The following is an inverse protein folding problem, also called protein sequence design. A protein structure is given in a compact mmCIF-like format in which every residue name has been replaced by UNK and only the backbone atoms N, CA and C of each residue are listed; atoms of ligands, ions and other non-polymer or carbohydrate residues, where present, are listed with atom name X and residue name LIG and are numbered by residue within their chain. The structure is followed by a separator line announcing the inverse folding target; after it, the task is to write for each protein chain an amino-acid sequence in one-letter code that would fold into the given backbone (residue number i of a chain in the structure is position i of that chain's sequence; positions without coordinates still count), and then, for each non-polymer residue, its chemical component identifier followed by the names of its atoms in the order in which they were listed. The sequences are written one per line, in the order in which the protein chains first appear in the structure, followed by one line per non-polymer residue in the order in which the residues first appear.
data_IF_513264949985
#
_entry.id   IF_513264949985
#
_cell.length_a   1.000
_cell.length_b   1.000
_cell.length_c   1.000
_cell.angle_alpha   90.00
_cell.angle_beta   90.00
_cell.angle_gamma   90.00
#
_symmetry.space_group_name_H-M   'P 1'
#
loop_
_entity.id
_entity.type
_entity.pdbx_description
1 polymer ?
#
# COMPACT_ATOMS: atom_id res chain seq x y z
N UNK A 1 1.63 19.84 42.58
CA UNK A 1 1.57 20.66 41.16
C UNK A 1 3.11 20.59 41.28
N UNK A 2 4.37 20.45 41.80
CA UNK A 2 5.62 20.43 41.90
C UNK A 2 6.36 19.39 40.80
N UNK A 3 6.27 17.95 41.11
CA UNK A 3 6.69 17.10 40.59
C UNK A 3 6.52 16.95 38.63
N UNK A 4 5.90 17.50 38.59
CA UNK A 4 6.20 17.61 36.48
C UNK A 4 6.93 18.46 35.93
N UNK A 5 7.57 19.52 36.96
CA UNK A 5 8.49 20.47 36.76
C UNK A 5 10.26 19.92 36.42
N UNK A 6 10.08 18.88 37.32
CA UNK A 6 11.65 18.03 37.59
C UNK A 6 11.43 17.18 36.38
N UNK A 7 10.93 16.60 35.59
CA UNK A 7 10.80 15.70 34.57
C UNK A 7 11.73 16.72 33.45
N UNK A 8 10.98 17.93 33.28
CA UNK A 8 11.48 18.79 32.21
C UNK A 8 12.64 18.84 32.38
N UNK A 9 13.33 19.41 33.13
CA UNK A 9 14.68 19.94 33.62
C UNK A 9 15.71 18.56 32.87
N UNK A 10 15.23 17.56 33.01
CA UNK A 10 16.47 16.39 33.04
C UNK A 10 16.03 15.76 31.60
N UNK A 11 15.14 16.60 30.55
CA UNK A 11 15.18 16.40 29.25
C UNK A 11 15.52 17.11 28.56
N UNK A 12 16.38 18.24 28.58
CA UNK A 12 17.06 19.26 27.74
C UNK A 12 18.27 18.62 27.11
N UNK A 13 17.94 18.99 25.82
CA UNK A 13 19.15 17.80 24.89
C UNK A 13 20.31 19.44 24.73
N UNK A 14 21.22 19.19 24.72
CA UNK A 14 22.24 19.74 23.61
C UNK A 14 21.79 20.43 22.46
N UNK A 15 22.57 21.51 22.20
CA UNK A 15 22.33 21.98 20.20
C UNK A 15 22.61 20.99 19.33
N UNK A 16 24.13 20.59 19.93
CA UNK A 16 24.79 19.69 19.07
C UNK A 16 23.96 18.35 18.70
N UNK A 17 23.73 17.69 19.89
CA UNK A 17 22.91 16.41 19.97
C UNK A 17 21.72 16.46 19.33
N UNK A 18 21.22 17.70 19.23
CA UNK A 18 20.03 17.99 18.63
C UNK A 18 19.72 17.98 16.77
N UNK A 19 20.74 18.32 16.34
CA UNK A 19 21.36 18.89 15.16
C UNK A 19 21.81 17.36 14.39
N UNK A 20 22.06 16.72 15.54
CA UNK A 20 22.54 15.02 15.12
C UNK A 20 20.85 14.48 14.95
N UNK A 21 20.25 14.33 15.99
CA UNK A 21 19.13 13.45 15.92
C UNK A 21 17.58 13.96 15.16
N UNK A 22 17.51 15.64 14.32
CA UNK A 22 16.84 16.20 13.56
C UNK A 22 16.57 15.21 12.60
N UNK A 23 17.71 14.87 11.61
CA UNK A 23 17.83 13.82 10.60
C UNK A 23 16.53 12.70 10.68
N UNK A 24 17.14 11.79 11.80
CA UNK A 24 16.30 10.74 12.20
C UNK A 24 15.06 10.72 12.36
N UNK A 25 14.71 11.96 13.56
CA UNK A 25 13.33 12.52 13.50
C UNK A 25 12.44 12.73 12.65
N UNK A 26 13.15 13.26 11.30
CA UNK A 26 12.21 13.34 10.07
C UNK A 26 12.35 11.95 9.45
N UNK A 27 12.95 10.98 9.53
CA UNK A 27 12.64 10.16 8.67
C UNK A 27 11.86 9.34 9.61
N UNK A 28 12.03 8.95 10.88
CA UNK A 28 10.39 8.46 12.05
C UNK A 28 9.56 9.07 11.66
N UNK A 29 9.26 10.43 11.37
CA UNK A 29 8.26 11.20 11.19
C UNK A 29 8.02 10.94 9.29
N UNK A 30 8.64 10.96 8.51
CA UNK A 30 8.30 10.74 7.16
C UNK A 30 7.46 8.83 7.61
N UNK A 31 7.85 7.99 8.24
CA UNK A 31 8.01 6.65 8.40
C UNK A 31 6.69 6.73 8.99
N UNK A 32 5.84 7.65 9.85
CA UNK A 32 5.06 7.70 10.65
C UNK A 32 5.00 6.33 12.26
N UNK A 33 6.61 6.51 11.98
CA UNK A 33 7.56 5.54 13.53
C UNK A 33 7.81 6.76 14.48
N UNK A 34 7.46 7.98 14.38
CA UNK A 34 8.27 9.33 15.30
C UNK A 34 7.40 8.51 16.48
N UNK A 35 8.30 8.34 17.93
CA UNK A 35 7.65 8.28 19.16
C UNK A 35 7.77 9.40 20.29
N UNK A 36 8.63 10.32 19.17
CA UNK A 36 8.92 11.86 20.39
C UNK A 36 9.29 12.82 19.37
N UNK A 37 8.34 13.74 19.93
CA UNK A 37 8.54 14.85 19.10
C UNK A 37 9.55 15.95 19.46
N UNK A 38 10.55 16.14 18.88
CA UNK A 38 11.85 17.20 19.45
C UNK A 38 11.34 18.68 19.29
N UNK A 39 10.98 19.82 20.11
CA UNK A 39 10.33 20.78 20.07
C UNK A 39 11.02 22.17 21.11
N UNK A 40 11.87 23.04 20.48
CA UNK A 40 12.32 23.84 21.66
C UNK A 40 13.64 23.64 22.47
N UNK A 41 14.08 22.27 21.69
CA UNK A 41 15.40 21.98 22.42
C UNK A 41 14.84 20.61 23.72
N UNK A 42 13.90 20.39 23.79
CA UNK A 42 12.75 19.47 24.66
C UNK A 42 12.49 18.37 24.09
N UNK A 43 12.93 16.81 24.30
CA UNK A 43 12.24 15.75 23.73
C UNK A 43 11.08 15.38 24.37
N UNK A 44 9.67 15.71 23.90
CA UNK A 44 8.66 15.57 24.46
C UNK A 44 7.78 14.49 23.76
N UNK A 45 7.67 13.54 24.60
CA UNK A 45 6.40 12.86 24.34
C UNK A 45 5.67 13.05 22.90
N UNK A 46 5.10 12.41 22.04
CA UNK A 46 4.62 12.70 20.50
C UNK A 46 2.97 13.05 21.55
N UNK A 47 2.19 14.33 21.28
CA UNK A 47 1.17 14.39 21.31
C UNK A 47 -0.20 13.35 21.02
N UNK A 48 -1.34 13.54 21.95
CA UNK A 48 -2.61 12.29 21.99
C UNK A 48 -2.70 12.67 20.52
N UNK A 49 -2.85 14.22 19.94
CA UNK A 49 -3.51 14.23 18.60
C UNK A 49 -2.46 13.71 17.34
N UNK A 50 -1.38 13.53 17.74
CA UNK A 50 -0.10 12.95 16.58
C UNK A 50 -0.25 11.45 16.61
N UNK A 51 -0.77 11.11 17.58
CA UNK A 51 -1.29 9.30 17.86
C UNK A 51 -2.21 9.25 16.74
N UNK A 52 -3.12 10.07 17.28
CA UNK A 52 -4.76 9.98 16.80
C UNK A 52 -4.63 9.82 14.82
N UNK A 53 -4.00 11.16 14.65
CA UNK A 53 -4.01 11.18 13.65
C UNK A 53 -3.27 9.89 12.47
N UNK A 54 -1.94 9.69 13.38
CA UNK A 54 -1.15 8.36 12.81
C UNK A 54 -2.25 7.40 12.64
N UNK A 55 -2.89 7.25 14.03
CA UNK A 55 -3.67 5.91 13.79
C UNK A 55 -4.57 5.73 12.61
N UNK A 56 -5.27 7.19 12.18
CA UNK A 56 -6.27 7.38 11.57
C UNK A 56 -5.92 6.52 10.15
N UNK A 57 -4.34 7.64 9.69
CA UNK A 57 -3.73 6.75 8.52
C UNK A 57 -3.34 5.84 8.07
N UNK A 58 -3.16 4.80 9.30
CA UNK A 58 -2.88 3.52 9.64
C UNK A 58 -4.42 2.67 9.50
N UNK A 59 -5.60 3.24 9.65
CA UNK A 59 -6.59 2.23 9.35
C UNK A 59 -7.15 3.01 7.87
N UNK A 60 -7.05 3.83 7.71
CA UNK A 60 -7.10 4.49 6.04
C UNK A 60 -6.43 3.48 5.20
N UNK A 61 -5.12 3.31 5.56
CA UNK A 61 -4.28 2.58 4.69
C UNK A 61 -5.23 0.68 4.67
N UNK A 62 -4.90 0.66 5.70
CA UNK A 62 -5.42 -0.87 5.72
C UNK A 62 -6.98 -1.03 5.46
N UNK A 63 -7.56 -0.10 5.34
CA UNK A 63 -9.31 0.14 4.92
C UNK A 63 -9.05 -0.27 3.09
N UNK A 64 -8.40 0.91 2.58
CA UNK A 64 -7.89 1.16 1.21
C UNK A 64 -7.50 -0.34 0.80
N UNK A 65 -6.98 -1.14 1.26
CA UNK A 65 -6.33 -2.51 1.25
C UNK A 65 -7.47 -3.45 1.61
N UNK A 66 -8.13 -3.33 2.50
CA UNK A 66 -9.05 -4.55 2.19
C UNK A 66 -10.09 -4.46 1.24
N UNK A 67 -10.73 -2.87 0.66
CA UNK A 67 -10.99 -2.58 -0.21
C UNK A 67 -10.94 -3.15 -1.81
N UNK A 68 -9.24 -3.12 -1.79
CA UNK A 68 -8.78 -3.28 -2.81
C UNK A 68 -8.94 -4.91 -3.02
N UNK A 69 -8.77 -5.77 -2.08
CA UNK A 69 -8.87 -7.37 -1.92
C UNK A 69 -10.29 -7.80 -2.08
N UNK A 70 -11.00 -7.03 -1.61
CA UNK A 70 -12.33 -7.32 -1.88
C UNK A 70 -12.62 -7.08 -2.89
N UNK A 71 -12.25 -6.08 -4.05
CA UNK A 71 -12.68 -5.95 -5.46
C UNK A 71 -11.99 -6.95 -6.18
N UNK A 72 -11.15 -7.71 -6.10
CA UNK A 72 -10.21 -8.44 -6.45
C UNK A 72 -11.26 -9.62 -6.45
N UNK A 73 -11.66 -10.56 -5.03
CA UNK A 73 -12.30 -11.46 -5.01
C UNK A 73 -13.95 -11.19 -5.58
N UNK A 74 -14.78 -10.34 -5.31
CA UNK A 74 -15.37 -9.88 -6.54
C UNK A 74 -15.81 -9.77 -7.58
N UNK A 75 -14.28 -9.33 -8.11
CA UNK A 75 -14.18 -9.22 -9.79
C UNK A 75 -13.71 -10.66 -10.44
N UNK A 76 -12.70 -11.73 -9.76
CA UNK A 76 -13.25 -12.93 -9.74
C UNK A 76 -13.99 -13.84 -9.73
N UNK A 77 -15.28 -13.80 -8.78
CA UNK A 77 -15.84 -14.71 -8.64
C UNK A 77 -17.35 -13.89 -9.77
N UNK A 78 -17.17 -13.02 -9.99
CA UNK A 78 -18.12 -12.35 -10.74
C UNK A 78 -17.61 -12.62 -12.63
N UNK A 79 -16.72 -12.57 -12.82
CA UNK A 79 -16.51 -12.93 -14.34
C UNK A 79 -16.70 -14.72 -14.64
N UNK A 80 -16.68 -15.61 -12.95
CA UNK A 80 -16.29 -16.83 -13.39
C UNK A 80 -17.85 -17.41 -13.32
N UNK A 81 -18.73 -16.56 -12.74
CA UNK A 81 -20.03 -16.76 -12.74
C UNK A 81 -21.37 -16.46 -13.88
N UNK A 82 -20.62 -14.88 -13.99
CA UNK A 82 -20.59 -14.61 -15.83
C UNK A 82 -20.45 -15.51 -16.90
N UNK A 83 -19.18 -15.86 -16.82
CA UNK A 83 -18.93 -17.21 -17.51
C UNK A 83 -19.84 -18.98 -17.52
N UNK A 84 -20.09 -18.94 -16.27
CA UNK A 84 -20.71 -20.06 -16.46
C UNK A 84 -22.57 -19.86 -16.57
N UNK A 85 -22.86 -18.30 -16.39
CA UNK A 85 -23.89 -18.28 -17.22
C UNK A 85 -24.45 -18.26 -18.36
N UNK A 86 -23.03 -17.68 -19.32
CA UNK A 86 -22.91 -17.71 -20.72
C UNK A 86 -23.05 -19.01 -20.93
N UNK A 87 -22.18 -19.92 -20.24
CA UNK A 87 -21.90 -20.92 -21.07
C UNK A 87 -23.54 -21.68 -21.01
N UNK A 88 -24.39 -21.63 -20.02
CA UNK A 88 -25.56 -22.28 -19.93
C UNK A 88 -26.60 -21.73 -20.51
N UNK A 89 -26.50 -20.57 -21.23
CA UNK A 89 -27.33 -20.52 -22.30
C UNK A 89 -26.64 -20.58 -23.74
N UNK A 90 -25.54 -20.52 -24.05
CA UNK A 90 -25.22 -21.29 -25.43
C UNK A 90 -25.73 -22.97 -25.63
N UNK A 91 -26.33 -23.49 -24.49
CA UNK A 91 -26.41 -25.21 -24.09
C UNK A 91 -28.69 -24.48 -24.29
N UNK A 92 -29.03 -23.36 -24.43
CA UNK A 92 -30.58 -23.61 -24.37
C UNK A 92 -30.94 -22.91 -25.40
N UNK A 93 -31.31 -23.65 -26.86
CA UNK A 93 -31.75 -23.42 -27.67
C UNK A 93 -33.08 -22.69 -28.01
N UNK A 94 -33.90 -22.17 -26.59
CA UNK A 94 -34.86 -21.70 -26.91
C UNK A 94 -35.19 -20.72 -26.24
N UNK A 95 -35.79 -19.06 -26.10
CA UNK A 95 -36.26 -17.72 -25.42
C UNK A 95 -36.12 -16.75 -26.11
N UNK A 96 -36.05 -16.49 -26.96
CA UNK A 96 -35.78 -15.11 -27.74
C UNK A 96 -35.88 -14.00 -26.95
N UNK A 97 -37.17 -13.78 -26.24
CA UNK A 97 -37.37 -12.79 -25.35
C UNK A 97 -37.00 -12.42 -24.27
N UNK A 98 -36.21 -13.53 -23.40
CA UNK A 98 -35.29 -13.23 -22.27
C UNK A 98 -34.01 -13.08 -22.89
N UNK A 99 -33.37 -13.21 -23.67
CA UNK A 99 -31.97 -13.18 -24.47
C UNK A 99 -31.78 -11.27 -24.57
N UNK A 100 -32.83 -10.46 -24.27
CA UNK A 100 -32.60 -9.15 -24.10
C UNK A 100 -32.16 -8.57 -22.94
N UNK A 101 -33.15 -8.54 -22.03
CA UNK A 101 -32.57 -8.31 -20.51
C UNK A 101 -31.75 -8.81 -19.95
N UNK A 102 -31.47 -10.26 -20.82
CA UNK A 102 -30.29 -10.96 -19.51
C UNK A 102 -28.83 -10.07 -20.34
N UNK A 103 -28.90 -9.56 -21.20
CA UNK A 103 -27.64 -9.25 -22.42
C UNK A 103 -27.27 -7.98 -21.80
N UNK A 104 -28.49 -6.84 -21.54
CA UNK A 104 -28.27 -5.52 -20.74
C UNK A 104 -27.83 -6.06 -19.09
N UNK A 105 -28.59 -6.88 -18.49
CA UNK A 105 -27.52 -7.21 -17.18
C UNK A 105 -26.27 -7.72 -16.93
N UNK A 106 -25.43 -8.59 -18.66
CA UNK A 106 -24.64 -8.68 -18.87
C UNK A 106 -23.66 -7.41 -19.41
N UNK A 107 -24.13 -6.59 -19.83
CA UNK A 107 -22.88 -5.35 -20.65
C UNK A 107 -22.92 -4.76 -19.04
N UNK A 108 -24.06 -4.34 -18.20
CA UNK A 108 -23.97 -3.46 -17.01
C UNK A 108 -22.67 -4.21 -16.27
N UNK A 109 -22.78 -5.63 -16.22
CA UNK A 109 -22.06 -6.48 -15.35
C UNK A 109 -20.50 -6.18 -15.56
N UNK A 110 -20.21 -6.41 -16.98
CA UNK A 110 -19.15 -6.35 -17.79
C UNK A 110 -18.48 -4.67 -17.39
N UNK A 111 -19.30 -3.42 -17.59
CA UNK A 111 -19.13 -2.37 -17.31
C UNK A 111 -18.35 -1.71 -15.91
N UNK A 112 -19.22 -2.45 -14.75
CA UNK A 112 -18.96 -2.57 -13.35
C UNK A 112 -17.72 -3.46 -12.63
N UNK A 113 -17.72 -4.34 -13.77
CA UNK A 113 -16.24 -5.32 -13.53
C UNK A 113 -15.22 -4.09 -13.87
N UNK A 114 -14.94 -3.83 -14.97
CA UNK A 114 -13.90 -2.73 -16.19
C UNK A 114 -13.85 -1.70 -14.44
N UNK A 115 -14.68 -1.82 -14.17
CA UNK A 115 -14.62 -0.18 -13.18
C UNK A 115 -13.82 -0.25 -11.94
N UNK A 116 -13.87 -1.68 -11.42
CA UNK A 116 -13.62 -2.53 -10.06
C UNK A 116 -11.59 -2.41 -10.78
N UNK A 117 -11.66 -2.93 -11.88
CA UNK A 117 -10.32 -3.21 -12.19
C UNK A 117 -9.54 -2.55 -12.25
N UNK A 118 -10.16 -0.99 -12.95
CA UNK A 118 -9.43 0.34 -13.44
C UNK A 118 -8.90 1.50 -11.29
N UNK A 119 -9.81 0.44 -10.74
CA UNK A 119 -9.50 1.17 -9.20
C UNK A 119 -8.48 -0.12 -9.05
N UNK A 120 -8.24 -1.32 -9.33
CA UNK A 120 -7.15 -1.65 -9.17
C UNK A 120 -5.93 -1.48 -9.51
N UNK A 121 -6.08 -1.13 -11.03
CA UNK A 121 -4.61 -0.93 -11.18
C UNK A 121 -4.02 0.76 -10.69
N UNK A 122 -5.41 1.75 -10.82
CA UNK A 122 -5.05 2.66 -10.39
C UNK A 122 -4.13 2.56 -8.85
N UNK A 123 -4.51 2.10 -7.53
CA UNK A 123 -4.10 1.49 -6.82
C UNK A 123 -2.58 0.86 -6.89
N UNK A 124 -2.73 -0.11 -7.90
CA UNK A 124 -1.10 -0.97 -8.10
C UNK A 124 -0.17 0.21 -8.64
N UNK A 125 -0.64 0.99 -9.27
CA UNK A 125 0.35 2.18 -9.88
C UNK A 125 0.58 2.98 -8.84
N UNK A 126 0.04 3.26 -7.83
CA UNK A 126 -0.09 4.48 -7.10
C UNK A 126 1.34 3.48 -6.19
N UNK A 127 1.12 2.42 -5.77
CA UNK A 127 1.85 1.53 -4.81
C UNK A 127 3.09 1.79 -5.56
N UNK A 128 3.29 1.24 -7.01
CA UNK A 128 4.53 1.34 -7.22
C UNK A 128 5.62 2.17 -7.97
N UNK A 129 4.72 3.35 -7.50
CA UNK A 129 5.35 4.94 -7.75
C UNK A 129 5.72 5.36 -5.82
N UNK A 130 5.13 4.96 -5.10
CA UNK A 130 5.48 4.93 -3.97
C UNK A 130 7.14 4.35 -4.01
N UNK A 131 6.97 2.98 -3.84
CA UNK A 131 8.22 1.99 -3.90
C UNK A 131 9.22 2.71 -5.37
N UNK A 132 8.90 2.88 -6.09
CA UNK A 132 9.80 3.28 -7.09
C UNK A 132 10.48 5.21 -6.18
N UNK A 133 10.03 5.49 -5.50
CA UNK A 133 10.41 7.09 -4.31
C UNK A 133 11.14 6.44 -3.86
N UNK A 134 10.55 5.55 -2.88
CA UNK A 134 11.59 4.43 -1.74
C UNK A 134 12.86 4.04 -2.23
N UNK A 135 12.77 3.31 -3.51
CA UNK A 135 14.28 3.16 -4.12
C UNK A 135 14.77 4.18 -4.49
N UNK A 136 14.56 5.21 -5.01
CA UNK A 136 15.18 6.28 -5.26
C UNK A 136 15.98 7.33 -4.35
N UNK A 137 15.06 6.87 -3.03
CA UNK A 137 15.46 7.66 -1.72
C UNK A 137 16.64 6.76 -1.37
N UNK A 138 16.66 5.70 -1.09
CA UNK A 138 17.64 4.66 -0.98
C UNK A 138 18.70 4.72 -1.67
N UNK A 139 19.07 4.85 -2.95
CA UNK A 139 19.98 5.08 -4.49
C UNK A 139 20.73 6.12 -3.65
N UNK A 140 19.68 7.63 -3.34
CA UNK A 140 20.63 9.44 -3.81
C UNK A 140 21.08 8.78 -1.86
N UNK A 141 20.46 7.91 -1.04
CA UNK A 141 21.03 7.98 0.30
C UNK A 141 23.10 7.29 0.11
N UNK A 142 22.78 6.20 -0.65
CA UNK A 142 23.95 5.41 -1.01
C UNK A 142 25.08 6.41 -1.37
N UNK A 143 24.83 7.12 -3.00
CA UNK A 143 25.46 7.85 -3.56
C UNK A 143 25.78 9.29 -2.42
N UNK A 144 25.06 9.89 -1.48
CA UNK A 144 25.54 10.64 -0.43
C UNK A 144 26.78 10.15 0.41
N UNK A 145 26.58 8.80 0.50
CA UNK A 145 27.18 7.69 1.57
C UNK A 145 29.32 7.94 1.24
N UNK A 146 28.87 7.81 0.11
CA UNK A 146 30.12 7.70 -1.02
C UNK A 146 30.92 8.71 -1.35
N UNK A 147 30.11 9.99 -1.78
CA UNK A 147 30.60 11.23 -1.77
C UNK A 147 31.04 12.00 -0.87
N UNK A 148 31.19 11.92 0.57
CA UNK A 148 31.05 12.98 1.21
C UNK A 148 32.17 11.99 2.62
N UNK A 149 33.24 12.56 2.82
CA UNK A 149 34.42 11.35 3.68
C UNK A 149 34.46 12.58 5.04
N UNK A 150 33.89 13.78 4.95
CA UNK A 150 34.15 14.37 6.20
C UNK A 150 33.17 15.30 7.39
N UNK A 151 31.68 14.55 6.83
CA UNK A 151 30.59 15.49 7.72
C UNK A 151 30.18 13.83 8.61
N UNK A 152 31.05 13.46 9.87
CA UNK A 152 30.31 12.02 10.72
C UNK A 152 28.74 11.68 11.05
N UNK A 153 28.62 13.21 10.85
CA UNK A 153 27.04 13.10 11.29
C UNK A 153 25.92 13.23 10.31
N UNK A 154 26.37 13.64 8.97
CA UNK A 154 25.41 13.41 8.17
C UNK A 154 25.78 12.21 7.26
N UNK A 155 26.96 11.19 7.41
CA UNK A 155 26.72 9.82 7.17
C UNK A 155 26.33 8.86 7.46
N UNK A 156 26.06 9.57 9.28
CA UNK A 156 25.51 7.91 10.29
C UNK A 156 23.99 8.48 10.19
N UNK A 157 23.18 9.49 9.55
CA UNK A 157 21.56 9.77 9.52
C UNK A 157 21.57 9.41 8.26
N UNK A 158 22.67 9.12 7.34
CA UNK A 158 22.29 8.46 5.89
C UNK A 158 22.52 7.10 6.02
N UNK A 159 23.39 6.70 6.68
CA UNK A 159 23.76 5.30 7.20
C UNK A 159 22.04 4.45 7.50
N UNK A 160 21.60 5.38 9.18
CA UNK A 160 20.51 5.26 9.50
C UNK A 160 18.84 5.52 8.67
N UNK A 161 19.08 6.16 7.53
CA UNK A 161 17.69 6.08 6.76
C UNK A 161 18.36 4.75 6.12
N UNK A 162 19.12 4.57 5.48
CA UNK A 162 19.30 3.09 4.87
C UNK A 162 19.21 2.14 5.25
N UNK A 163 19.58 2.10 6.98
CA UNK A 163 18.75 0.62 7.72
C UNK A 163 17.40 0.83 7.44
N UNK A 164 16.78 1.84 8.01
CA UNK A 164 15.32 2.04 8.27
C UNK A 164 14.93 1.62 7.24
N UNK A 165 14.81 1.96 5.74
CA UNK A 165 14.39 1.39 4.77
C UNK A 165 14.85 -0.01 4.10
N UNK A 166 15.97 -0.25 4.76
CA UNK A 166 16.12 -2.00 4.81
C UNK A 166 15.78 -2.96 5.47
N UNK A 167 15.02 -2.23 6.73
CA UNK A 167 14.54 -3.22 8.30
C UNK A 167 12.91 -2.99 8.03
N UNK A 168 12.44 -1.82 7.56
CA UNK A 168 11.44 -1.65 7.85
C UNK A 168 10.37 -1.74 6.22
N UNK A 169 11.66 -0.93 5.61
CA UNK A 169 10.28 -1.49 4.19
C UNK A 169 10.26 -2.62 3.40
N UNK A 170 9.54 -3.61 3.31
CA UNK A 170 8.59 -4.54 2.46
C UNK A 170 8.33 -3.72 1.76
N UNK A 171 7.85 -4.80 0.42
CA UNK A 171 7.36 -4.23 -0.46
C UNK A 171 5.89 -4.37 0.22
N UNK A 172 4.59 -3.65 -0.12
CA UNK A 172 3.65 -4.37 0.99
C UNK A 172 2.50 -5.68 0.15
N UNK A 173 2.29 -6.76 1.11
CA UNK A 173 1.79 -7.58 0.54
C UNK A 173 0.27 -8.03 0.99
N UNK A 174 -0.20 -7.60 -0.18
CA UNK A 174 -1.67 -8.34 0.19
C UNK A 174 -2.17 -9.69 0.95
N UNK A 175 -2.50 -9.89 1.98
CA UNK A 175 -2.31 -10.89 3.15
C UNK A 175 -1.33 -11.74 3.18
N UNK A 176 0.04 -11.17 2.68
CA UNK A 176 1.34 -11.92 2.57
C UNK A 176 1.32 -12.99 1.56
N UNK A 177 0.34 -12.92 0.64
CA UNK A 177 0.08 -13.81 0.03
C UNK A 177 0.47 -12.75 -1.56
N UNK A 178 -0.04 -11.74 -1.79
CA UNK A 178 0.37 -10.91 -3.25
C UNK A 178 1.06 -9.77 -2.77
N UNK A 179 2.39 -9.59 -3.55
CA UNK A 179 2.96 -7.90 -3.41
C UNK A 179 2.37 -7.13 -4.34
N UNK A 180 1.89 -5.97 -3.41
CA UNK A 180 0.40 -5.18 -4.14
C UNK A 180 1.36 -3.55 -5.16
N UNK A 181 1.81 -4.18 -6.37
CA UNK A 181 2.92 -4.30 -6.87
C UNK A 181 1.81 -3.78 -8.68
N UNK A 182 2.69 -3.13 -9.56
CA UNK A 182 1.99 -3.09 -11.22
C UNK A 182 1.44 -4.61 -11.34
N UNK A 183 2.17 -5.08 -11.28
CA UNK A 183 1.85 -6.89 -11.70
C UNK A 183 0.86 -7.49 -11.04
N UNK A 184 -0.19 -7.13 -9.79
CA UNK A 184 -0.60 -7.43 -9.32
C UNK A 184 -2.07 -7.79 -10.38
N UNK A 185 -2.54 -6.71 -11.01
CA UNK A 185 -3.71 -6.79 -12.04
C UNK A 185 -3.11 -8.33 -12.92
N UNK A 186 -1.70 -7.70 -13.68
CA UNK A 186 -1.45 -8.87 -14.46
C UNK A 186 -1.98 -10.41 -14.35
N UNK A 187 -1.58 -10.21 -12.61
CA UNK A 187 -1.74 -12.10 -12.04
C UNK A 187 -2.83 -12.46 -12.14
N UNK A 188 -4.48 -11.55 -11.59
CA UNK A 188 -5.27 -11.56 -11.74
C UNK A 188 -5.98 -11.71 -12.80
N UNK A 189 -5.50 -10.89 -14.12
CA UNK A 189 -5.89 -11.58 -15.10
C UNK A 189 -5.52 -12.68 -15.70
N UNK A 190 -4.14 -13.43 -15.66
CA UNK A 190 -3.49 -14.78 -15.66
C UNK A 190 -4.61 -15.58 -14.49
N UNK A 191 -4.80 -15.35 -13.26
CA UNK A 191 -5.62 -16.39 -12.51
C UNK A 191 -7.20 -16.61 -13.44
N UNK A 192 -7.54 -15.51 -13.76
CA UNK A 192 -8.98 -15.45 -14.31
C UNK A 192 -9.08 -16.08 -15.69
N UNK A 193 -8.39 -15.71 -16.80
CA UNK A 193 -8.24 -16.34 -17.82
C UNK A 193 -7.45 -18.37 -17.77
N UNK A 194 -6.86 -18.58 -16.60
CA UNK A 194 -6.43 -20.07 -16.50
C UNK A 194 -8.26 -20.62 -16.14
N UNK A 195 -8.75 -20.03 -15.38
CA UNK A 195 -9.61 -20.67 -14.53
C UNK A 195 -11.09 -20.55 -15.61
N UNK A 196 -11.32 -19.31 -16.31
CA UNK A 196 -11.85 -18.95 -18.04
C UNK A 196 -11.70 -20.66 -18.55
N UNK A 197 -10.56 -20.83 -19.20
CA UNK A 197 -9.95 -21.80 -19.54
C UNK A 197 -11.10 -23.32 -19.64
N UNK A 198 -10.29 -23.75 -18.34
CA UNK A 198 -11.12 -24.94 -17.52
C UNK A 198 -12.25 -24.77 -17.58
N UNK A 199 -13.15 -24.08 -16.79
CA UNK A 199 -14.72 -23.63 -17.73
C UNK A 199 -14.94 -23.93 -18.66
N UNK A 200 -14.22 -23.26 -19.69
CA UNK A 200 -14.95 -23.39 -21.33
C UNK A 200 -14.52 -25.17 -21.36
N UNK A 201 -13.06 -26.01 -21.07
CA UNK A 201 -13.05 -27.33 -21.10
C UNK A 201 -13.77 -27.59 -20.73
N UNK A 202 -14.62 -27.94 -19.57
CA UNK A 202 -15.46 -28.93 -18.85
C UNK A 202 -16.54 -28.64 -19.95
N UNK A 203 -16.84 -27.33 -20.49
CA UNK A 203 -18.43 -27.13 -21.06
C UNK A 203 -18.11 -27.64 -22.47
N UNK A 204 -17.42 -28.04 -23.04
CA UNK A 204 -17.30 -28.30 -24.76
C UNK A 204 -17.18 -29.12 -24.72
N UNK A 205 -15.43 -29.57 -24.17
CA UNK A 205 -15.35 -31.29 -24.27
C UNK A 205 -15.42 -32.01 -23.56
#
# INVERSE_FOLDING_TARGET
MSQNNEFLLNNALAEDFQQMLRPYYWTQKLLFASKYSIKDNFVLPNSRTYCAVNVLVLCFIIYAYFAVLSYIVATFVNILVTLQIVIGWTKSEKTNGIYEHISIIHVLSVAWNTKNFLIIVMFSTSCEKFYSSIDGLKHNCVVVLNSTPEKSVSRNVTKNVLRLCDVRFSKMRVCGWFTADAALPLRLMSLVATYCIVLLQFAFL
#
